data_IF_059040976565
#
_entry.id   IF_059040976565
#
_cell.length_a   1.000
_cell.length_b   1.000
_cell.length_c   1.000
_cell.angle_alpha   90.00
_cell.angle_beta   90.00
_cell.angle_gamma   90.00
#
_symmetry.space_group_name_H-M   'P 1'
#
loop_
_entity.id
_entity.type
_entity.pdbx_description
1 polymer ?
#
# COMPACT_ATOMS: atom_id res chain seq x y z
N UNK A 1 -11.34 -6.30 2.42
CA UNK A 1 -10.38 -6.08 3.37
C UNK A 1 -9.71 -7.42 3.21
N UNK A 2 -8.92 -7.60 2.98
CA UNK A 2 -7.78 -8.77 2.73
C UNK A 2 -6.54 -8.97 4.03
N UNK A 3 -6.23 -10.14 4.88
CA UNK A 3 -5.71 -10.10 5.69
C UNK A 3 -4.16 -10.05 5.18
N UNK A 4 -3.23 -9.18 5.81
CA UNK A 4 -1.84 -9.27 5.68
C UNK A 4 -1.09 -9.60 6.41
N UNK A 5 0.00 -10.13 6.52
CA UNK A 5 0.70 -10.47 7.50
C UNK A 5 2.43 -10.23 7.36
N UNK A 6 3.09 -10.23 8.78
CA UNK A 6 4.40 -9.58 8.80
C UNK A 6 5.34 -10.70 8.23
N UNK A 7 5.19 -11.87 8.64
CA UNK A 7 5.75 -13.33 8.18
C UNK A 7 4.56 -14.43 8.01
N UNK A 8 4.90 -15.48 7.37
CA UNK A 8 3.43 -16.71 7.22
C UNK A 8 3.84 -18.12 7.61
N UNK A 9 5.30 -17.52 8.43
CA UNK A 9 6.15 -18.95 9.25
C UNK A 9 5.14 -19.81 10.42
N UNK A 10 4.72 -18.86 10.76
CA UNK A 10 3.46 -19.27 11.67
C UNK A 10 2.29 -19.96 11.20
N UNK A 11 1.95 -19.43 10.09
CA UNK A 11 0.54 -20.05 9.18
C UNK A 11 0.89 -21.55 8.14
N UNK A 12 1.91 -21.65 8.19
CA UNK A 12 2.92 -22.91 7.38
C UNK A 12 3.02 -24.25 8.74
N UNK A 13 3.27 -23.71 9.60
CA UNK A 13 3.51 -24.47 10.78
C UNK A 13 2.86 -25.11 11.30
N UNK A 14 1.11 -23.83 11.22
CA UNK A 14 -0.07 -24.64 11.56
C UNK A 14 -0.50 -25.71 10.50
N UNK A 15 -0.79 -25.23 9.09
CA UNK A 15 -1.31 -26.06 7.98
C UNK A 15 -0.54 -27.33 8.52
N UNK A 16 0.65 -27.21 8.64
CA UNK A 16 1.49 -28.75 9.23
C UNK A 16 0.93 -29.83 10.35
N UNK A 17 0.79 -28.75 11.49
CA UNK A 17 0.59 -29.39 12.97
C UNK A 17 -0.91 -29.62 13.25
N UNK A 18 -2.19 -28.31 12.28
CA UNK A 18 -3.76 -29.17 13.15
C UNK A 18 -4.11 -29.60 11.53
N UNK A 19 -3.38 -29.41 10.08
CA UNK A 19 -4.29 -30.23 9.09
C UNK A 19 -3.47 -31.46 8.38
N UNK A 20 -2.44 -31.74 9.19
CA UNK A 20 -1.93 -33.01 9.00
C UNK A 20 -1.13 -32.62 7.14
N UNK A 21 -1.04 -31.93 6.64
CA UNK A 21 -0.29 -31.61 5.50
C UNK A 21 1.35 -31.82 5.76
N UNK A 22 2.20 -31.78 4.60
CA UNK A 22 3.92 -32.01 4.74
C UNK A 22 4.13 -30.60 4.30
N UNK A 23 5.44 -30.08 4.33
CA UNK A 23 6.17 -29.35 3.38
C UNK A 23 6.20 -29.38 2.21
N UNK A 24 6.60 -30.69 1.77
CA UNK A 24 6.14 -30.73 0.45
C UNK A 24 4.48 -31.14 -0.48
N UNK A 25 3.81 -31.11 0.68
CA UNK A 25 2.21 -30.89 -0.26
C UNK A 25 2.05 -29.12 -0.39
N UNK A 26 2.27 -28.52 0.56
CA UNK A 26 2.47 -27.12 0.42
C UNK A 26 3.60 -26.67 -0.54
N UNK A 27 4.44 -27.00 -0.90
CA UNK A 27 5.40 -26.76 -1.98
C UNK A 27 4.69 -26.93 -3.28
N UNK A 28 4.34 -28.17 -3.64
CA UNK A 28 3.90 -28.58 -4.74
C UNK A 28 2.39 -27.41 -5.02
N UNK A 29 1.76 -27.56 -3.96
CA UNK A 29 0.69 -26.19 -4.61
C UNK A 29 1.61 -25.25 -4.87
N UNK A 30 2.59 -24.45 -4.19
CA UNK A 30 3.01 -23.38 -4.46
C UNK A 30 3.67 -23.12 -5.52
N UNK A 31 4.30 -24.40 -6.04
CA UNK A 31 4.42 -24.56 -7.17
C UNK A 31 3.74 -24.63 -8.65
N UNK A 32 2.72 -25.75 -8.17
CA UNK A 32 1.16 -25.15 -9.24
C UNK A 32 1.17 -23.93 -9.70
N UNK A 33 0.82 -23.02 -8.82
CA UNK A 33 0.31 -21.83 -9.18
C UNK A 33 1.36 -20.98 -9.52
N UNK A 34 3.13 -21.13 -9.89
CA UNK A 34 3.84 -20.50 -10.40
C UNK A 34 4.04 -21.24 -11.76
N UNK A 35 3.99 -22.63 -11.86
CA UNK A 35 3.20 -23.05 -13.16
C UNK A 35 2.07 -22.38 -14.04
N UNK A 36 1.00 -22.38 -12.87
CA UNK A 36 -0.34 -21.67 -13.79
C UNK A 36 0.15 -20.14 -14.37
N UNK A 37 0.92 -19.90 -13.87
CA UNK A 37 1.21 -18.05 -13.97
C UNK A 37 2.34 -18.34 -15.57
N UNK A 38 3.16 -19.04 -15.56
CA UNK A 38 3.78 -19.16 -16.33
C UNK A 38 3.29 -19.83 -17.76
N UNK A 39 2.34 -21.11 -17.60
CA UNK A 39 1.79 -21.35 -18.46
C UNK A 39 0.37 -20.10 -19.39
N UNK A 40 -0.01 -19.05 -18.37
CA UNK A 40 -1.16 -18.52 -19.09
C UNK A 40 -0.16 -17.40 -19.74
N UNK A 41 0.70 -16.75 -19.33
CA UNK A 41 2.05 -15.84 -19.75
C UNK A 41 3.17 -16.26 -21.19
N UNK A 42 3.24 -17.71 -21.49
CA UNK A 42 4.36 -17.81 -22.26
C UNK A 42 3.91 -18.95 -22.89
N UNK A 43 4.63 -19.45 -24.47
CA UNK A 43 4.25 -20.17 -25.00
C UNK A 43 4.63 -21.39 -24.97
N UNK A 44 4.14 -22.87 -25.15
CA UNK A 44 4.95 -23.82 -24.90
C UNK A 44 5.92 -23.97 -25.41
N UNK A 45 7.45 -24.45 -25.28
CA UNK A 45 8.41 -24.76 -25.72
C UNK A 45 9.35 -23.28 -25.06
N UNK A 46 8.62 -22.21 -24.85
CA UNK A 46 9.28 -21.55 -24.30
C UNK A 46 10.98 -21.50 -23.34
N UNK A 47 11.89 -20.80 -23.51
CA UNK A 47 12.72 -20.90 -22.63
C UNK A 47 13.34 -20.34 -21.35
N UNK A 48 13.28 -21.51 -20.34
CA UNK A 48 12.83 -20.57 -18.94
C UNK A 48 14.38 -20.81 -18.21
N UNK A 49 14.95 -19.57 -17.60
CA UNK A 49 15.70 -20.09 -16.60
C UNK A 49 14.78 -19.36 -14.88
N UNK A 50 15.22 -20.77 -14.37
CA UNK A 50 15.14 -20.66 -12.86
C UNK A 50 16.25 -20.23 -11.91
N UNK A 51 16.19 -18.98 -11.12
CA UNK A 51 17.83 -18.54 -10.36
C UNK A 51 17.19 -18.73 -8.95
N UNK A 52 18.30 -20.35 -8.55
CA UNK A 52 17.79 -20.73 -7.42
C UNK A 52 18.75 -20.44 -6.34
N UNK A 53 17.96 -20.37 -4.78
CA UNK A 53 18.86 -19.80 -3.56
C UNK A 53 19.10 -21.44 -3.19
N UNK A 54 19.11 -21.65 -1.81
CA UNK A 54 19.62 -22.54 -0.96
C UNK A 54 18.43 -22.78 0.17
N UNK A 55 16.92 -22.08 0.46
CA UNK A 55 15.91 -22.45 1.23
C UNK A 55 14.62 -22.98 0.28
N UNK A 56 13.67 -22.88 0.91
CA UNK A 56 12.66 -23.42 0.75
C UNK A 56 11.86 -22.47 -0.62
N UNK A 57 12.49 -21.32 -1.03
CA UNK A 57 12.21 -20.74 -2.35
C UNK A 57 12.71 -21.41 -3.56
N UNK A 58 13.72 -21.53 -3.22
CA UNK A 58 14.76 -22.26 -4.14
C UNK A 58 13.94 -23.49 -4.51
N UNK A 59 13.29 -24.28 -3.40
CA UNK A 59 12.68 -25.77 -3.97
C UNK A 59 11.44 -25.12 -4.04
N UNK A 60 10.71 -24.46 -4.53
CA UNK A 60 8.99 -23.97 -4.68
C UNK A 60 9.82 -24.08 -6.40
N UNK A 61 10.61 -23.02 -6.96
CA UNK A 61 11.01 -22.79 -7.72
C UNK A 61 12.02 -24.09 -9.02
N UNK A 62 12.62 -24.81 -7.83
CA UNK A 62 12.88 -26.39 -9.03
C UNK A 62 11.94 -27.81 -8.74
N UNK A 63 10.78 -27.70 -7.95
CA UNK A 63 10.04 -27.91 -8.03
C UNK A 63 9.02 -27.44 -9.46
N UNK A 64 8.52 -26.30 -9.52
CA UNK A 64 8.47 -25.49 -10.83
C UNK A 64 8.57 -25.81 -11.96
N UNK A 65 9.99 -25.60 -12.49
CA UNK A 65 10.93 -26.36 -13.24
C UNK A 65 11.00 -28.25 -13.39
N UNK A 66 10.66 -28.75 -12.58
CA UNK A 66 10.02 -30.25 -12.55
C UNK A 66 8.82 -30.05 -13.32
N UNK A 67 7.85 -29.49 -13.03
CA UNK A 67 6.15 -29.92 -13.54
C UNK A 67 6.26 -29.41 -14.64
N UNK A 68 7.29 -28.16 -15.51
CA UNK A 68 7.14 -27.76 -16.48
C UNK A 68 7.78 -28.41 -17.66
N UNK A 69 8.59 -29.32 -16.75
CA UNK A 69 9.52 -30.53 -17.75
C UNK A 69 9.04 -31.26 -18.88
N UNK A 70 9.55 -31.08 -20.55
CA UNK A 70 8.82 -31.32 -21.28
C UNK A 70 8.16 -30.09 -22.24
N UNK A 71 7.33 -29.62 -21.38
CA UNK A 71 6.53 -28.54 -22.17
C UNK A 71 6.73 -27.13 -22.04
N UNK A 72 8.19 -27.47 -21.52
CA UNK A 72 9.10 -25.74 -21.73
C UNK A 72 10.78 -26.41 -21.67
N UNK A 73 11.45 -25.47 -21.98
CA UNK A 73 12.82 -25.72 -21.90
C UNK A 73 13.25 -24.89 -20.64
N UNK A 74 13.32 -25.86 -19.80
CA UNK A 74 13.88 -25.29 -18.20
C UNK A 74 15.25 -25.67 -17.83
N UNK A 75 16.01 -24.99 -17.20
CA UNK A 75 17.41 -24.56 -17.33
C UNK A 75 16.85 -23.86 -15.00
N UNK A 76 17.97 -24.51 -14.92
CA UNK A 76 18.11 -24.17 -13.29
C UNK A 76 19.49 -23.63 -13.34
N UNK A 77 19.66 -22.57 -12.77
CA UNK A 77 21.06 -21.91 -12.02
C UNK A 77 20.82 -22.09 -10.42
N UNK A 78 22.63 -22.59 -9.57
CA UNK A 78 21.94 -22.24 -8.54
C UNK A 78 23.24 -21.62 -8.30
N UNK A 79 22.81 -20.23 -7.34
CA UNK A 79 23.14 -19.62 -6.58
C UNK A 79 24.19 -19.49 -5.67
N UNK A 80 23.76 -20.97 -5.18
CA UNK A 80 24.72 -21.99 -4.10
C UNK A 80 24.66 -23.37 -4.26
N UNK A 81 25.62 -24.54 -4.08
CA UNK A 81 25.08 -25.53 -3.56
C UNK A 81 25.19 -26.20 -2.77
N UNK A 82 24.94 -25.52 -1.13
CA UNK A 82 24.64 -25.88 -0.11
C UNK A 82 22.81 -25.81 -0.29
N UNK A 83 22.60 -26.74 -0.48
CA UNK A 83 21.02 -26.75 -0.69
C UNK A 83 20.51 -27.23 0.71
N UNK A 84 19.11 -27.00 1.14
CA UNK A 84 18.38 -27.58 2.67
C UNK A 84 18.06 -28.78 2.13
N UNK A 85 17.35 -29.48 3.12
CA UNK A 85 17.02 -30.85 2.60
C UNK A 85 15.84 -30.60 1.18
N UNK A 86 14.50 -29.55 1.70
CA UNK A 86 13.61 -30.04 0.53
C UNK A 86 14.31 -29.58 -0.32
N UNK A 87 14.64 -28.77 -1.15
CA UNK A 87 15.30 -27.65 -1.86
C UNK A 87 16.35 -29.11 -3.05
N UNK A 88 17.34 -29.97 -1.78
CA UNK A 88 18.20 -30.95 -2.43
C UNK A 88 17.15 -32.25 -2.77
N UNK A 89 15.83 -32.11 -2.11
CA UNK A 89 15.03 -33.34 -2.73
C UNK A 89 14.57 -33.12 -3.99
N UNK A 90 14.30 -31.73 -4.10
CA UNK A 90 13.56 -31.20 -5.40
C UNK A 90 14.22 -31.37 -6.98
N UNK A 91 15.81 -30.98 -6.38
CA UNK A 91 16.84 -31.07 -7.07
C UNK A 91 16.85 -32.36 -8.06
N UNK A 92 16.76 -33.08 -7.13
CA UNK A 92 17.09 -34.92 -7.53
C UNK A 92 15.68 -35.16 -8.49
N UNK A 93 14.49 -34.76 -8.22
CA UNK A 93 13.75 -35.02 -8.78
C UNK A 93 13.57 -34.27 -9.89
N UNK A 94 14.00 -33.12 -10.16
CA UNK A 94 13.96 -32.25 -10.99
C UNK A 94 15.17 -32.90 -12.33
N UNK A 95 16.49 -33.11 -11.98
CA UNK A 95 17.05 -33.96 -12.60
C UNK A 95 16.36 -35.46 -13.44
N UNK A 96 15.84 -35.99 -12.44
CA UNK A 96 15.07 -37.52 -13.05
C UNK A 96 13.76 -37.02 -14.14
N UNK A 97 13.57 -36.00 -13.70
CA UNK A 97 12.59 -35.28 -14.98
C UNK A 97 13.28 -34.53 -16.46
N UNK A 98 14.85 -34.99 -16.23
CA UNK A 98 15.44 -34.45 -17.14
C UNK A 98 15.84 -32.63 -17.44
N UNK A 99 15.12 -32.05 -15.89
CA UNK A 99 15.61 -30.47 -16.05
C UNK A 99 16.82 -30.20 -15.88
N UNK A 100 17.56 -29.31 -16.73
CA UNK A 100 19.10 -28.63 -17.13
C UNK A 100 19.18 -28.50 -16.17
N UNK A 101 20.50 -28.12 -15.41
CA UNK A 101 21.47 -27.73 -14.47
C UNK A 101 22.57 -26.73 -15.70
N UNK A 102 22.39 -25.10 -14.93
CA UNK A 102 23.31 -24.51 -16.19
C UNK A 102 24.51 -23.78 -15.13
N UNK A 103 25.92 -23.76 -15.43
CA UNK A 103 26.65 -23.00 -14.98
C UNK A 103 27.20 -22.09 -15.36
N UNK A 104 26.96 -21.74 -16.80
CA UNK A 104 27.06 -20.33 -17.22
C UNK A 104 25.70 -19.63 -18.10
N UNK A 105 25.74 -18.29 -17.65
CA UNK A 105 24.38 -17.70 -17.77
C UNK A 105 24.51 -16.27 -19.04
N UNK A 106 23.62 -17.35 -19.90
CA UNK A 106 23.55 -16.40 -21.41
C UNK A 106 22.17 -15.81 -21.27
N UNK A 107 21.52 -15.04 -20.18
CA UNK A 107 20.98 -14.41 -20.62
C UNK A 107 19.36 -14.09 -21.55
N UNK A 108 20.29 -13.43 -22.93
CA UNK A 108 20.08 -13.48 -24.38
C UNK A 108 18.94 -14.57 -24.50
N UNK A 109 18.90 -15.70 -24.36
CA UNK A 109 18.33 -17.03 -24.70
C UNK A 109 17.13 -17.27 -23.98
N UNK A 110 16.83 -16.70 -22.95
CA UNK A 110 15.60 -16.63 -21.70
C UNK A 110 14.48 -15.88 -22.73
N UNK A 111 13.66 -16.70 -22.36
CA UNK A 111 12.20 -15.57 -22.35
C UNK A 111 11.79 -15.25 -21.21
N UNK A 112 11.84 -16.07 -20.26
CA UNK A 112 11.46 -15.78 -18.36
C UNK A 112 12.74 -16.14 -17.83
N UNK A 113 12.27 -15.48 -16.45
CA UNK A 113 13.55 -15.80 -15.49
C UNK A 113 12.46 -15.53 -14.31
N UNK A 114 12.63 -16.80 -13.50
CA UNK A 114 11.48 -17.33 -12.37
C UNK A 114 13.11 -17.06 -10.98
N UNK A 115 12.32 -15.72 -10.20
CA UNK A 115 13.42 -15.89 -9.05
C UNK A 115 13.25 -16.71 -7.83
N UNK A 116 13.96 -18.06 -7.60
CA UNK A 116 13.64 -18.53 -6.47
C UNK A 116 15.06 -18.55 -5.32
N UNK A 117 15.65 -17.39 -5.53
CA UNK A 117 16.91 -17.00 -4.66
C UNK A 117 16.79 -16.77 -3.10
N UNK A 118 16.08 -15.82 -2.41
CA UNK A 118 15.75 -15.29 -1.49
C UNK A 118 13.88 -14.88 -1.14
N UNK A 119 13.17 -15.68 -0.68
CA UNK A 119 11.58 -15.03 -0.19
C UNK A 119 11.85 -14.04 1.13
N UNK A 120 11.04 -14.41 1.96
CA UNK A 120 10.72 -14.03 3.09
C UNK A 120 11.86 -14.42 4.70
N UNK A 121 12.79 -15.30 4.04
CA UNK A 121 13.88 -15.49 5.21
C UNK A 121 14.85 -14.62 4.83
N UNK A 122 15.27 -13.64 4.09
CA UNK A 122 16.55 -12.75 3.62
C UNK A 122 16.33 -11.56 5.20
N UNK A 123 17.34 -12.14 5.72
CA UNK A 123 17.81 -11.48 7.00
C UNK A 123 19.22 -11.05 7.45
N UNK A 124 20.09 -10.62 5.87
CA UNK A 124 21.62 -10.54 5.25
C UNK A 124 21.50 -10.20 4.64
N UNK A 125 22.87 -9.21 4.15
CA UNK A 125 23.18 -8.68 2.97
C UNK A 125 23.30 -9.94 2.32
N UNK A 126 23.16 -9.82 0.43
CA UNK A 126 23.65 -10.55 -0.39
C UNK A 126 24.78 -10.40 -0.73
N UNK A 127 24.86 -11.33 -1.29
CA UNK A 127 27.12 -11.47 -1.73
C UNK A 127 27.16 -10.74 -3.30
N UNK A 128 28.20 -10.21 -3.19
CA UNK A 128 28.14 -9.23 -4.78
C UNK A 128 27.98 -10.10 -5.91
N UNK A 129 28.60 -11.54 -5.79
CA UNK A 129 27.95 -12.64 -6.74
C UNK A 129 26.52 -12.47 -7.28
N UNK A 130 25.43 -12.88 -6.35
CA UNK A 130 23.77 -12.76 -6.22
C UNK A 130 23.55 -11.06 -7.13
N UNK A 131 23.98 -10.10 -5.63
CA UNK A 131 24.00 -8.61 -6.70
C UNK A 131 24.16 -8.17 -8.08
N UNK A 132 25.24 -9.21 -8.47
CA UNK A 132 25.66 -8.75 -10.02
C UNK A 132 24.49 -9.57 -10.66
N UNK A 133 24.11 -10.70 -10.59
CA UNK A 133 23.48 -11.82 -10.72
C UNK A 133 21.90 -11.33 -11.38
N UNK A 134 21.69 -10.52 -9.94
CA UNK A 134 20.11 -9.61 -10.30
C UNK A 134 20.07 -8.52 -10.84
N UNK A 135 21.41 -7.54 -11.04
CA UNK A 135 21.65 -6.64 -11.69
C UNK A 135 21.19 -7.09 -13.38
N UNK A 136 22.03 -7.97 -13.68
CA UNK A 136 21.78 -8.57 -15.28
C UNK A 136 20.78 -9.24 -15.60
N UNK A 137 19.69 -9.56 -14.70
CA UNK A 137 18.53 -10.42 -14.55
C UNK A 137 17.81 -8.85 -14.99
N UNK A 138 17.67 -7.59 -14.03
CA UNK A 138 16.92 -6.43 -14.50
C UNK A 138 16.84 -6.02 -15.65
N UNK A 139 18.20 -5.93 -16.00
CA UNK A 139 18.61 -5.46 -17.71
C UNK A 139 18.45 -6.72 -18.80
N UNK A 140 17.95 -8.06 -18.47
CA UNK A 140 17.29 -8.56 -19.21
C UNK A 140 15.63 -9.27 -19.67
N UNK A 141 15.77 -9.12 -21.04
CA UNK A 141 13.95 -8.95 -22.24
C UNK A 141 13.70 -10.03 -21.05
N UNK A 142 12.68 -9.84 -21.30
CA UNK A 142 11.75 -11.19 -20.73
C UNK A 142 11.06 -10.98 -19.86
N UNK A 143 10.06 -12.51 -19.68
CA UNK A 143 9.38 -11.72 -18.50
C UNK A 143 9.72 -12.60 -17.13
N UNK A 144 9.18 -11.79 -15.49
CA UNK A 144 10.34 -11.48 -14.78
C UNK A 144 9.14 -12.02 -13.78
N UNK A 145 9.53 -13.46 -12.88
CA UNK A 145 8.73 -13.64 -12.05
C UNK A 145 9.10 -13.94 -10.84
N UNK A 146 8.81 -12.93 -9.70
CA UNK A 146 9.59 -14.06 -8.45
C UNK A 146 8.56 -14.83 -7.32
N UNK A 147 9.35 -15.43 -6.90
CA UNK A 147 8.82 -16.96 -5.77
C UNK A 147 8.60 -15.96 -4.75
N UNK A 148 7.58 -15.89 -3.90
CA UNK A 148 7.17 -15.47 -2.64
C UNK A 148 7.20 -14.13 -2.53
N UNK A 149 8.43 -13.29 -2.57
CA UNK A 149 8.87 -12.35 -2.30
C UNK A 149 10.00 -11.66 -3.27
N UNK A 150 9.85 -10.73 -4.07
CA UNK A 150 11.24 -10.37 -5.09
C UNK A 150 12.77 -10.34 -4.17
N UNK A 151 13.39 -11.44 -4.58
CA UNK A 151 14.87 -11.04 -3.78
C UNK A 151 15.81 -9.81 -3.74
N UNK A 152 15.56 -9.62 -2.60
CA UNK A 152 16.08 -8.06 -2.26
C UNK A 152 15.16 -7.48 -1.14
N UNK A 153 14.17 -8.05 -1.18
CA UNK A 153 13.11 -7.22 -0.39
C UNK A 153 13.25 -8.34 0.66
N UNK A 154 12.90 -7.60 1.87
CA UNK A 154 13.25 -8.05 3.56
C UNK A 154 12.01 -8.27 3.33
N UNK A 155 11.36 -9.18 4.74
CA UNK A 155 10.32 -9.45 5.39
C UNK A 155 9.62 -7.55 6.11
N UNK A 156 10.59 -7.10 6.17
CA UNK A 156 10.45 -5.56 6.85
C UNK A 156 10.16 -4.84 5.62
N UNK A 157 10.24 -5.40 4.30
CA UNK A 157 10.34 -4.32 3.52
C UNK A 157 11.42 -3.36 2.87
N UNK A 158 12.49 -3.58 3.99
CA UNK A 158 13.55 -2.92 3.32
C UNK A 158 14.27 -3.52 2.24
N UNK A 159 14.65 -2.85 1.18
CA UNK A 159 15.30 -3.21 0.01
C UNK A 159 16.96 -3.03 0.58
N UNK A 160 17.42 -4.67 -0.14
CA UNK A 160 18.58 -4.68 -0.25
C UNK A 160 19.57 -3.63 -1.20
N UNK A 161 21.07 -3.57 -1.30
CA UNK A 161 21.57 -2.99 -2.60
C UNK A 161 20.93 -2.62 -3.86
N UNK A 162 20.48 -4.19 -3.93
CA UNK A 162 19.73 -4.78 -5.61
C UNK A 162 19.01 -5.55 -4.83
N UNK A 163 17.37 -5.28 -5.64
CA UNK A 163 16.71 -6.21 -5.56
C UNK A 163 15.86 -6.57 -7.22
N UNK A 164 15.27 -7.68 -7.01
CA UNK A 164 14.88 -8.11 -8.44
C UNK A 164 13.37 -7.45 -8.65
N UNK A 165 13.23 -7.36 -9.71
CA UNK A 165 11.95 -6.32 -10.65
C UNK A 165 11.12 -7.41 -11.03
N UNK A 166 10.07 -7.40 -10.71
CA UNK A 166 9.21 -8.70 -11.11
C UNK A 166 7.81 -7.95 -11.91
N UNK A 167 7.72 -8.49 -12.95
CA UNK A 167 6.45 -8.48 -13.72
C UNK A 167 5.06 -9.40 -12.78
N UNK A 168 5.20 -10.01 -12.73
CA UNK A 168 4.98 -11.02 -11.27
C UNK A 168 5.20 -11.02 -9.90
N UNK A 169 4.76 -11.27 -8.86
CA UNK A 169 4.85 -11.85 -7.17
C UNK A 169 4.23 -13.27 -7.50
N UNK A 170 4.39 -14.09 -7.16
CA UNK A 170 3.66 -15.72 -6.39
C UNK A 170 3.93 -15.45 -5.11
N UNK A 171 2.91 -15.15 -4.27
CA UNK A 171 3.15 -14.96 -2.99
C UNK A 171 2.36 -16.20 -2.30
N UNK A 172 2.90 -16.79 -1.09
CA UNK A 172 2.80 -18.33 -0.88
C UNK A 172 1.82 -18.26 0.21
N UNK A 173 0.58 -18.82 0.49
CA UNK A 173 -0.38 -19.07 1.55
C UNK A 173 -1.14 -17.82 1.96
N UNK A 174 -0.43 -16.71 2.60
CA UNK A 174 -0.94 -15.54 2.71
C UNK A 174 -0.39 -14.43 1.81
N UNK A 175 -0.64 -13.03 2.21
CA UNK A 175 -0.64 -11.86 1.31
C UNK A 175 0.62 -11.31 2.60
N UNK A 176 2.02 -10.86 2.33
CA UNK A 176 2.73 -9.96 2.85
C UNK A 176 2.79 -8.54 3.47
N UNK A 177 3.00 -8.34 4.48
CA UNK A 177 3.39 -6.13 4.57
C UNK A 177 4.18 -6.05 3.47
N UNK A 178 5.13 -6.59 3.14
CA UNK A 178 6.31 -6.40 2.49
C UNK A 178 6.28 -5.93 1.31
N UNK A 179 5.24 -6.63 0.68
CA UNK A 179 5.14 -6.70 -0.85
C UNK A 179 3.98 -5.24 -1.17
N UNK A 180 3.55 -4.60 -0.13
CA UNK A 180 2.49 -2.93 -0.06
C UNK A 180 3.37 -2.19 0.81
N UNK A 181 5.11 -2.13 0.94
CA UNK A 181 5.52 -1.03 0.92
C UNK A 181 5.47 -0.05 -0.18
N UNK A 182 5.78 0.91 -0.16
CA UNK A 182 5.73 2.17 -1.41
C UNK A 182 7.24 1.89 -1.72
N UNK A 183 8.27 1.40 -1.38
CA UNK A 183 9.61 1.21 -2.25
C UNK A 183 9.62 -0.23 -3.01
N UNK A 184 8.69 -1.41 -2.24
CA UNK A 184 8.65 -2.03 -3.03
C UNK A 184 7.28 -2.65 -4.16
N UNK A 185 6.86 -1.13 -4.69
CA UNK A 185 5.92 -1.11 -5.84
C UNK A 185 6.13 -0.92 -7.22
N UNK A 186 7.75 -0.55 -7.45
CA UNK A 186 8.60 -0.76 -8.64
C UNK A 186 9.30 -1.78 -8.82
N UNK A 187 8.86 -2.73 -7.51
CA UNK A 187 9.36 -4.43 -7.53
C UNK A 187 8.78 -5.29 -7.21
N UNK A 188 7.12 -5.74 -7.27
CA UNK A 188 6.88 -6.48 -6.98
C UNK A 188 5.71 -7.02 -7.98
N UNK A 189 5.84 -5.94 -9.45
CA UNK A 189 4.88 -6.13 -10.43
C UNK A 189 3.06 -6.43 -9.70
N UNK A 190 2.69 -6.99 -10.78
CA UNK A 190 1.79 -8.16 -10.42
C UNK A 190 1.21 -9.06 -9.32
N UNK A 191 0.88 -8.81 -8.17
CA UNK A 191 0.65 -9.96 -6.83
C UNK A 191 -0.01 -10.84 -6.83
N UNK A 192 0.07 -11.85 -7.15
CA UNK A 192 -0.62 -13.01 -7.00
C UNK A 192 -0.35 -13.88 -5.93
N UNK A 193 -1.60 -14.52 -5.06
CA UNK A 193 -1.77 -15.02 -3.89
C UNK A 193 -1.47 -16.81 -3.87
N UNK A 194 -0.66 -17.68 -3.86
CA UNK A 194 -1.19 -18.78 -3.95
C UNK A 194 -1.73 -19.94 -3.17
N UNK A 195 -2.44 -21.10 -3.42
CA UNK A 195 -3.46 -21.19 -2.09
C UNK A 195 -2.38 -22.68 -2.03
N UNK A 196 -1.85 -23.03 -0.47
CA UNK A 196 -1.27 -24.25 -0.51
C UNK A 196 -1.90 -25.56 0.10
N UNK A 197 -2.71 -25.89 -0.97
CA UNK A 197 -3.92 -27.02 -0.61
C UNK A 197 -4.61 -27.08 0.42
N UNK A 198 -5.02 -25.91 0.94
CA UNK A 198 -6.15 -25.45 1.75
C UNK A 198 -6.35 -24.22 2.08
N UNK A 199 -8.27 -24.14 2.28
CA UNK A 199 -8.91 -23.45 2.37
C UNK A 199 -8.13 -21.50 2.75
N UNK A 200 -8.39 -20.86 2.31
CA UNK A 200 -7.80 -19.53 2.89
C UNK A 200 -8.47 -18.99 4.59
N UNK A 201 -9.28 -19.50 4.55
CA UNK A 201 -9.71 -19.69 5.93
C UNK A 201 -9.53 -20.32 6.26
N UNK A 202 -9.02 -21.75 6.48
CA UNK A 202 -8.33 -22.41 7.44
C UNK A 202 -6.88 -22.16 7.51
N UNK A 203 -6.62 -21.98 6.39
CA UNK A 203 -4.77 -21.41 6.28
C UNK A 203 -4.59 -20.25 6.80
N UNK A 204 -5.27 -19.11 7.26
CA UNK A 204 -5.49 -17.84 7.58
C UNK A 204 -5.55 -17.81 8.76
N UNK A 205 -5.10 -16.83 10.18
CA UNK A 205 -5.66 -16.80 11.27
C UNK A 205 -5.75 -14.99 11.69
N UNK A 206 -6.27 -14.99 12.48
CA UNK A 206 -6.40 -13.11 13.02
C UNK A 206 -5.43 -12.33 12.27
N UNK A 207 -5.45 -10.72 11.83
CA UNK A 207 -4.14 -10.23 11.74
C UNK A 207 -4.91 -8.59 12.57
N UNK A 208 -3.40 -8.17 12.29
CA UNK A 208 -3.95 -6.89 12.70
C UNK A 208 -3.44 -5.69 11.78
N UNK A 209 -3.38 -6.26 10.48
CA UNK A 209 -3.25 -5.53 8.97
C UNK A 209 -4.23 -5.60 8.06
N UNK A 210 -4.05 -5.46 7.62
CA UNK A 210 -5.42 -5.61 6.27
C UNK A 210 -5.16 -4.46 4.63
N UNK A 211 -5.46 -5.12 3.69
CA UNK A 211 -5.66 -5.06 2.32
C UNK A 211 -6.88 -4.08 2.19
N UNK A 212 -7.01 -2.75 1.36
CA UNK A 212 -8.28 -2.37 1.48
C UNK A 212 -8.35 -3.00 -0.16
N UNK A 213 -9.89 -3.29 -0.48
CA UNK A 213 -10.53 -3.75 -1.63
C UNK A 213 -11.13 -2.78 -1.94
N UNK A 214 -11.55 -3.13 -3.28
CA UNK A 214 -12.36 -1.91 -4.03
C UNK A 214 -14.03 -2.35 -3.49
N UNK A 215 -14.24 -3.07 -2.63
CA UNK A 215 -15.90 -3.66 -2.27
C UNK A 215 -15.75 -3.09 -0.60
N UNK A 216 -14.46 -2.57 -0.55
CA UNK A 216 -14.68 -2.05 1.22
C UNK A 216 -14.66 -0.30 0.69
N UNK A 217 -14.87 -0.05 -0.33
CA UNK A 217 -15.32 1.27 -0.54
C UNK A 217 -16.58 1.07 -0.65
N UNK A 218 -17.65 1.88 0.56
CA UNK A 218 -19.14 2.34 0.97
C UNK A 218 -19.37 4.19 0.65
N UNK A 219 -19.54 4.14 -0.64
CA UNK A 219 -20.19 5.68 -0.76
C UNK A 219 -21.74 6.31 -0.39
N UNK A 220 -21.63 7.24 0.01
CA UNK A 220 -22.43 8.16 1.02
C UNK A 220 -23.49 8.17 -0.28
N UNK A 221 -24.40 6.98 -1.08
CA UNK A 221 -25.37 6.83 -2.04
C UNK A 221 -26.54 7.75 -1.01
N UNK A 222 -27.75 8.48 -1.61
CA UNK A 222 -28.73 9.03 -0.47
C UNK A 222 -30.10 8.24 -1.49
N UNK A 223 -30.62 7.41 -0.38
CA UNK A 223 -31.82 6.49 -0.66
C UNK A 223 -32.58 6.75 -0.28
N UNK A 224 -32.76 7.91 1.02
CA UNK A 224 -34.04 8.77 1.49
C UNK A 224 -34.72 9.97 0.53
N UNK A 225 -36.05 10.07 0.32
CA UNK A 225 -36.33 11.01 -0.51
C UNK A 225 -36.61 11.87 0.63
N UNK A 226 -37.21 11.74 1.87
CA UNK A 226 -37.46 12.97 2.43
C UNK A 226 -36.36 13.77 3.20
N UNK A 227 -35.37 14.41 2.75
CA UNK A 227 -34.06 14.96 3.20
C UNK A 227 -33.92 16.10 2.55
N UNK A 228 -33.56 17.20 3.69
CA UNK A 228 -33.02 18.21 3.08
C UNK A 228 -30.82 18.51 3.40
N UNK A 229 -30.73 19.66 2.73
CA UNK A 229 -29.20 20.06 2.82
C UNK A 229 -28.76 20.11 4.41
N UNK A 230 -29.69 19.74 5.61
CA UNK A 230 -28.78 19.45 6.91
C UNK A 230 -28.67 18.19 7.30
N UNK A 231 -29.37 17.37 6.50
CA UNK A 231 -29.12 15.59 6.98
C UNK A 231 -27.88 15.36 6.20
N UNK A 232 -27.54 16.30 5.16
CA UNK A 232 -26.18 15.65 4.54
C UNK A 232 -24.71 16.41 5.43
N UNK A 233 -24.90 17.31 6.62
CA UNK A 233 -24.22 17.92 7.61
C UNK A 233 -23.78 19.36 6.60
N UNK A 234 -22.54 20.20 7.33
CA UNK A 234 -22.14 20.67 7.24
C UNK A 234 -20.63 20.70 7.70
N UNK A 235 -20.08 20.79 6.30
CA UNK A 235 -18.34 20.67 6.52
C UNK A 235 -17.82 22.36 5.95
N UNK A 236 -16.68 22.74 7.43
CA UNK A 236 -16.18 23.64 7.23
C UNK A 236 -14.55 23.77 6.62
N UNK A 237 -14.03 24.38 5.69
CA UNK A 237 -12.78 24.21 5.85
C UNK A 237 -12.17 25.65 6.14
N UNK A 238 -11.05 25.70 6.66
CA UNK A 238 -10.12 27.09 7.17
C UNK A 238 -9.48 27.24 5.85
N UNK A 239 -9.33 28.26 5.74
CA UNK A 239 -8.56 29.21 5.01
C UNK A 239 -7.70 30.05 5.05
N UNK A 240 -5.92 29.38 5.02
CA UNK A 240 -5.21 30.08 5.21
C UNK A 240 -4.20 30.98 3.81
N UNK A 241 -3.00 30.87 3.99
CA UNK A 241 -2.81 31.98 3.10
C UNK A 241 -2.53 31.67 1.37
N UNK A 242 -2.27 30.28 1.15
CA UNK A 242 -2.62 29.77 -0.13
C UNK A 242 -4.29 28.97 -0.08
N UNK A 243 -4.96 30.35 -0.40
CA UNK A 243 -6.18 30.25 -0.89
C UNK A 243 -6.39 29.17 -1.61
N UNK A 244 -5.78 28.59 -2.69
CA UNK A 244 -6.51 27.54 -3.66
C UNK A 244 -6.47 26.12 -3.18
N UNK A 245 -5.75 25.92 -2.08
CA UNK A 245 -5.88 24.42 -1.44
C UNK A 245 -7.19 24.47 -0.62
N UNK A 246 -7.91 25.43 0.08
CA UNK A 246 -8.72 25.74 0.61
C UNK A 246 -10.21 25.34 -0.18
N UNK A 247 -9.93 25.90 -1.49
CA UNK A 247 -11.05 26.15 -2.65
C UNK A 247 -11.02 24.53 -2.86
N UNK A 248 -10.05 23.40 -2.96
CA UNK A 248 -10.14 23.01 -3.68
C UNK A 248 -10.59 21.74 -2.25
N UNK A 249 -10.22 21.50 -1.56
CA UNK A 249 -10.34 20.61 0.09
C UNK A 249 -12.48 21.36 -0.05
N UNK A 250 -12.85 22.34 -0.12
CA UNK A 250 -13.99 22.24 -0.31
C UNK A 250 -15.26 22.20 -1.28
N UNK A 251 -14.14 22.28 -2.62
CA UNK A 251 -14.90 21.71 -3.43
C UNK A 251 -15.17 20.01 -3.61
N UNK A 252 -14.06 19.38 -3.02
CA UNK A 252 -14.09 18.11 -3.25
C UNK A 252 -15.06 17.47 -1.87
N UNK A 253 -15.03 18.11 -1.15
CA UNK A 253 -15.83 18.14 -0.14
C UNK A 253 -17.13 18.13 0.08
N UNK A 254 -17.62 19.48 -0.77
CA UNK A 254 -18.86 19.33 -1.51
C UNK A 254 -19.29 18.00 -2.25
N UNK A 255 -18.50 18.04 -3.32
CA UNK A 255 -18.33 16.64 -4.51
C UNK A 255 -18.83 15.13 -3.94
N UNK A 256 -18.22 15.05 -2.59
CA UNK A 256 -18.09 13.63 -2.05
C UNK A 256 -19.59 13.85 -1.27
N UNK A 257 -20.28 14.85 -1.37
CA UNK A 257 -22.21 14.72 -0.91
C UNK A 257 -22.38 15.29 0.25
N UNK A 258 -21.26 15.87 0.64
CA UNK A 258 -21.89 17.18 2.11
C UNK A 258 -22.80 18.37 1.90
N UNK A 259 -23.66 18.32 2.68
CA UNK A 259 -25.15 19.20 2.48
C UNK A 259 -24.52 20.55 2.43
N UNK A 260 -23.79 20.97 2.87
CA UNK A 260 -23.35 22.49 2.80
C UNK A 260 -21.85 22.45 2.91
N UNK A 261 -20.96 23.40 2.46
CA UNK A 261 -19.37 23.66 2.75
C UNK A 261 -19.44 25.14 2.82
N UNK A 262 -18.51 25.29 3.53
CA UNK A 262 -18.21 27.30 3.75
C UNK A 262 -16.55 27.06 3.97
N UNK A 263 -16.51 27.88 3.22
CA UNK A 263 -14.81 28.44 3.71
C UNK A 263 -14.32 29.63 4.70
N UNK A 264 -13.97 28.97 5.66
CA UNK A 264 -13.45 30.05 6.63
C UNK A 264 -12.29 30.66 6.42
N UNK A 265 -12.76 32.27 6.48
CA UNK A 265 -11.37 33.23 5.76
C UNK A 265 -12.30 34.70 6.29
N UNK A 266 -11.40 35.62 7.23
CA UNK A 266 -11.49 36.79 6.87
C UNK A 266 -11.48 37.73 5.98
N UNK A 267 -10.68 37.41 4.82
CA UNK A 267 -10.33 37.86 3.89
C UNK A 267 -11.27 37.23 2.66
N UNK A 268 -11.58 37.82 1.19
CA UNK A 268 -12.26 37.40 -0.04
C UNK A 268 -11.36 36.68 -0.76
N UNK A 269 -12.20 35.40 -0.81
CA UNK A 269 -11.37 33.98 -1.68
C UNK A 269 -12.06 34.34 -3.01
N UNK A 270 -10.74 34.44 -4.11
CA UNK A 270 -11.00 34.95 -5.14
C UNK A 270 -11.55 33.62 -6.11
N UNK A 271 -12.67 33.75 -7.38
CA UNK A 271 -13.09 32.58 -7.76
C UNK A 271 -13.03 31.53 -6.70
N UNK A 272 -14.02 31.41 -5.52
CA UNK A 272 -14.84 30.76 -4.73
C UNK A 272 -16.18 30.34 -6.02
N UNK A 273 -16.30 28.54 -6.26
CA UNK A 273 -17.36 28.69 -6.86
C UNK A 273 -19.08 28.90 -6.14
N UNK A 274 -19.66 29.41 -6.43
CA UNK A 274 -21.05 30.20 -6.29
C UNK A 274 -21.61 28.95 -5.42
N UNK A 275 -21.69 27.64 -4.98
CA UNK A 275 -22.50 26.89 -4.36
C UNK A 275 -21.04 26.65 -2.96
N UNK A 276 -20.50 27.13 -2.64
CA UNK A 276 -19.45 27.12 -1.97
C UNK A 276 -19.20 28.09 -1.00
N UNK A 277 -19.75 28.13 0.19
CA UNK A 277 -20.33 29.55 1.37
C UNK A 277 -18.88 30.59 1.67
N UNK A 278 -18.68 31.49 1.98
CA UNK A 278 -17.75 32.05 2.74
C UNK A 278 -18.28 32.61 4.27
N UNK A 279 -17.34 32.15 5.26
CA UNK A 279 -17.90 32.66 6.44
C UNK A 279 -16.23 33.27 7.08
N UNK A 280 -16.61 34.14 8.47
CA UNK A 280 -15.16 34.32 8.65
C UNK A 280 -15.58 33.69 10.60
N UNK A 281 -16.47 32.78 10.92
CA UNK A 281 -16.18 31.65 11.73
C UNK A 281 -16.67 30.77 11.68
N UNK A 282 -16.38 29.88 12.49
CA UNK A 282 -16.98 28.18 12.89
C UNK A 282 -16.65 27.76 14.06
N UNK A 283 -17.57 28.67 14.86
CA UNK A 283 -18.11 28.24 15.92
C UNK A 283 -19.33 27.31 16.05
N UNK A 284 -19.79 27.24 15.10
CA UNK A 284 -21.09 26.05 14.79
C UNK A 284 -20.70 25.01 13.69
N UNK A 285 -19.57 25.00 13.85
CA UNK A 285 -18.87 23.81 13.06
C UNK A 285 -19.29 22.49 13.92
N UNK A 286 -19.39 21.43 13.44
CA UNK A 286 -19.21 20.13 13.68
C UNK A 286 -17.92 19.10 13.18
N UNK A 287 -17.78 19.48 11.93
CA UNK A 287 -16.51 19.20 11.32
C UNK A 287 -15.76 20.35 10.44
N UNK A 288 -14.76 20.10 10.57
CA UNK A 288 -13.16 21.58 10.20
C UNK A 288 -12.30 20.48 9.32
N UNK A 289 -12.10 20.75 8.09
CA UNK A 289 -10.86 20.93 7.66
C UNK A 289 -10.04 21.60 8.14
N UNK A 290 -8.74 21.35 8.72
CA UNK A 290 -7.51 22.73 8.87
C UNK A 290 -6.33 22.08 8.32
N UNK A 291 -5.55 23.00 8.09
CA UNK A 291 -4.17 22.73 7.62
C UNK A 291 -3.73 23.27 6.83
N UNK A 292 -4.62 22.71 5.55
CA UNK A 292 -4.19 23.18 3.90
C UNK A 292 -3.95 24.20 3.75
N UNK A 293 -2.87 24.85 3.27
CA UNK A 293 -1.78 25.77 2.91
C UNK A 293 -2.18 27.23 4.13
N UNK A 294 -1.86 26.63 5.17
CA UNK A 294 -2.46 27.69 6.33
C UNK A 294 -1.13 28.66 6.47
N UNK A 295 0.46 28.39 5.79
CA UNK A 295 1.33 29.09 5.58
C UNK A 295 1.60 29.87 6.95
N UNK A 296 1.70 31.36 6.75
CA UNK A 296 2.07 31.82 8.34
C UNK A 296 0.85 32.09 9.35
N UNK A 297 -0.26 31.87 8.78
CA UNK A 297 -1.25 32.07 9.79
C UNK A 297 -1.61 31.23 10.78
N UNK A 298 -1.65 31.97 12.11
CA UNK A 298 -1.93 31.08 13.02
C UNK A 298 -3.43 30.38 13.16
N UNK A 299 -3.52 29.15 13.90
CA UNK A 299 -4.80 28.32 14.10
C UNK A 299 -4.51 28.24 15.20
N UNK A 300 -5.75 28.68 16.26
CA UNK A 300 -5.70 28.18 18.13
C UNK A 300 -6.98 27.23 17.81
N UNK A 301 -6.18 25.97 18.15
CA UNK A 301 -6.72 24.71 18.04
C UNK A 301 -7.29 24.17 19.35
N UNK A 302 -7.45 25.12 20.32
CA UNK A 302 -8.55 25.03 21.12
C UNK A 302 -9.88 25.32 20.56
N UNK A 303 -10.02 26.01 19.93
CA UNK A 303 -11.24 26.17 18.95
C UNK A 303 -11.77 25.15 18.50
N UNK A 304 -11.18 24.45 18.40
CA UNK A 304 -11.35 22.88 17.56
C UNK A 304 -11.51 21.57 18.18
N UNK A 305 -11.07 21.76 19.47
CA UNK A 305 -11.16 20.39 20.21
C UNK A 305 -12.75 19.81 20.43
N UNK A 306 -13.96 20.44 20.53
CA UNK A 306 -15.45 19.59 20.56
C UNK A 306 -15.53 19.36 18.98
N UNK A 307 -14.71 19.42 18.21
CA UNK A 307 -14.98 19.49 16.41
C UNK A 307 -14.44 18.04 16.23
N UNK A 308 -15.24 17.39 15.34
CA UNK A 308 -14.28 16.66 14.49
C UNK A 308 -13.90 17.08 13.29
N UNK A 309 -12.27 17.02 12.98
CA UNK A 309 -11.34 17.57 12.35
C UNK A 309 -10.26 16.48 11.34
N UNK A 310 -10.51 17.01 10.52
CA UNK A 310 -9.26 16.48 9.33
C UNK A 310 -8.32 17.84 9.48
N UNK A 311 -6.96 17.09 10.03
CA UNK A 311 -5.86 17.99 10.34
C UNK A 311 -4.84 17.84 9.22
N UNK A 312 -4.22 18.15 8.43
CA UNK A 312 -3.64 18.60 6.96
C UNK A 312 -2.13 19.32 7.18
N UNK A 313 -1.14 19.04 6.64
CA UNK A 313 -0.17 20.19 6.37
C UNK A 313 0.17 20.76 6.95
N UNK A 314 0.09 21.99 7.01
CA UNK A 314 0.86 22.98 7.75
C UNK A 314 1.12 22.47 9.63
N UNK A 315 -0.60 22.58 10.10
CA UNK A 315 -0.72 21.83 11.30
C UNK A 315 0.38 20.22 11.98
N UNK A 316 1.16 19.92 10.94
CA UNK A 316 1.88 18.77 11.19
C UNK A 316 3.21 19.24 11.77
N UNK A 317 3.69 20.60 11.24
CA UNK A 317 4.64 21.38 12.12
C UNK A 317 4.46 21.87 13.29
N UNK A 318 3.36 22.26 13.88
CA UNK A 318 3.28 23.14 14.46
C UNK A 318 2.91 22.50 16.10
N UNK A 319 4.35 22.96 17.08
CA UNK A 319 4.55 21.82 18.20
C UNK A 319 2.87 22.15 19.57
N UNK A 320 2.01 22.85 19.04
CA UNK A 320 0.95 22.52 19.70
C UNK A 320 -0.26 21.75 19.28
N UNK A 321 0.24 21.24 18.02
CA UNK A 321 -0.46 19.43 17.61
C UNK A 321 -0.79 18.57 18.67
N UNK A 322 0.61 18.60 19.37
CA UNK A 322 0.94 17.49 20.33
C UNK A 322 -0.09 17.59 21.45
N UNK A 323 -0.14 18.62 22.23
CA UNK A 323 -1.14 18.63 23.44
C UNK A 323 -2.71 18.03 22.47
N UNK A 324 -3.02 19.07 21.45
CA UNK A 324 -3.79 18.77 21.13
C UNK A 324 -4.72 17.42 20.38
N UNK A 325 -3.89 16.88 20.01
CA UNK A 325 -4.00 15.38 20.14
C UNK A 325 -4.02 14.43 21.03
N UNK A 326 -3.32 14.56 22.14
CA UNK A 326 -3.77 14.33 23.01
C UNK A 326 -5.00 13.92 23.93
N UNK A 327 -5.67 15.49 23.72
CA UNK A 327 -6.78 15.94 24.20
C UNK A 327 -8.39 15.12 23.25
N UNK A 328 -7.74 14.61 22.30
CA UNK A 328 -9.06 14.49 20.85
C UNK A 328 -9.17 13.43 20.56
N UNK A 329 -10.06 12.27 20.15
CA UNK A 329 -10.41 11.41 19.57
C UNK A 329 -10.69 11.54 18.35
N UNK A 330 -11.73 12.43 18.19
CA UNK A 330 -12.11 12.60 16.60
C UNK A 330 -11.64 13.20 15.41
N UNK A 331 -10.36 12.61 15.36
CA UNK A 331 -9.73 13.23 14.63
C UNK A 331 -9.24 12.40 13.24
N UNK A 332 -9.15 13.03 12.10
CA UNK A 332 -7.81 12.16 11.27
C UNK A 332 -6.24 13.61 10.31
N UNK A 333 -5.77 12.40 10.84
CA UNK A 333 -4.38 13.34 10.40
C UNK A 333 -3.97 12.80 9.23
N UNK A 334 -3.70 13.65 7.28
CA UNK A 334 -3.43 13.50 6.70
C UNK A 334 -1.71 13.73 5.90
N UNK A 335 -1.05 13.10 7.14
CA UNK A 335 0.60 13.69 6.82
C UNK A 335 1.13 12.89 5.46
N UNK A 336 1.72 13.41 4.72
CA UNK A 336 2.68 13.11 3.91
C UNK A 336 4.13 12.47 4.81
N UNK A 337 4.69 11.73 4.30
CA UNK A 337 6.42 11.01 4.90
C UNK A 337 7.44 12.60 5.51
N UNK A 338 7.28 13.43 4.96
CA UNK A 338 7.84 14.81 5.44
C UNK A 338 7.04 15.60 6.88
N UNK A 339 5.66 15.73 6.79
CA UNK A 339 5.31 15.97 7.56
C UNK A 339 4.84 14.66 8.74
N UNK A 340 4.84 13.79 8.46
CA UNK A 340 4.87 12.39 9.70
C UNK A 340 6.70 12.27 10.32
N UNK A 341 7.49 12.77 9.93
CA UNK A 341 8.65 13.29 10.64
C UNK A 341 8.84 13.77 11.23
N UNK A 342 7.98 15.27 11.40
CA UNK A 342 8.03 16.07 11.90
C UNK A 342 6.78 15.78 13.11
N UNK A 343 5.96 15.03 12.94
CA UNK A 343 5.16 15.01 14.17
C UNK A 343 5.85 13.50 15.33
N UNK A 344 6.68 13.09 14.79
CA UNK A 344 7.45 11.91 15.07
C UNK A 344 8.29 13.10 16.23
N UNK A 345 9.08 13.40 15.42
CA UNK A 345 10.11 14.29 16.13
C UNK A 345 9.35 15.32 16.86
N UNK A 346 8.76 16.15 17.27
CA UNK A 346 7.57 16.63 17.99
C UNK A 346 7.12 16.02 19.11
N UNK A 347 6.90 14.88 18.74
CA UNK A 347 5.83 14.01 19.58
C UNK A 347 6.87 13.09 20.60
N UNK A 348 8.27 13.03 20.09
CA UNK A 348 9.24 12.58 21.35
C UNK A 348 9.73 11.37 20.78
N UNK A 349 9.40 10.69 19.70
CA UNK A 349 9.78 9.30 19.59
C UNK A 349 10.90 9.28 19.57
N UNK A 350 12.04 10.08 18.94
CA UNK A 350 12.92 10.15 18.13
C UNK A 350 13.30 11.45 17.31
N UNK A 351 14.75 11.43 16.77
CA UNK A 351 14.85 12.13 15.17
C UNK A 351 14.69 11.12 14.35
N UNK A 352 13.96 11.42 13.29
CA UNK A 352 13.45 10.77 12.26
C UNK A 352 13.23 11.78 11.27
N UNK A 353 14.08 11.11 9.81
CA UNK A 353 14.08 11.79 8.86
C UNK A 353 13.00 11.17 7.70
N UNK A 354 12.73 11.69 6.50
CA UNK A 354 11.86 11.29 5.75
C UNK A 354 12.56 9.58 5.68
N UNK A 355 13.64 9.10 5.02
CA UNK A 355 14.58 8.74 4.62
C UNK A 355 14.19 7.18 5.70
N UNK A 356 14.27 7.79 6.86
CA UNK A 356 13.63 6.87 8.11
C UNK A 356 12.36 6.16 7.92
N UNK A 357 11.12 7.30 7.97
CA UNK A 357 9.79 7.21 7.86
C UNK A 357 9.60 6.07 6.54
N UNK A 358 10.34 6.70 5.26
CA UNK A 358 10.05 5.74 4.18
C UNK A 358 10.48 4.08 4.75
N UNK A 359 11.51 4.13 5.59
CA UNK A 359 12.15 2.61 5.89
C UNK A 359 11.51 1.97 6.41
N UNK A 360 10.29 2.41 7.48
CA UNK A 360 10.15 1.94 8.75
C UNK A 360 8.18 2.67 8.89
N UNK A 361 7.75 2.41 7.99
CA UNK A 361 6.31 2.84 7.72
C UNK A 361 5.01 2.54 8.37
N UNK A 362 4.98 1.28 8.44
CA UNK A 362 4.31 0.32 9.13
C UNK A 362 4.11 0.45 10.10
N UNK A 363 5.70 0.20 10.96
CA UNK A 363 5.99 -0.36 12.50
C UNK A 363 6.17 1.61 12.95
N UNK A 364 6.35 2.56 12.26
CA UNK A 364 6.28 4.00 12.85
C UNK A 364 4.71 4.47 13.10
N UNK A 365 3.94 4.08 11.56
CA UNK A 365 2.58 4.21 12.06
C UNK A 365 1.51 3.42 12.88
N UNK A 366 1.92 1.85 13.14
CA UNK A 366 1.28 1.38 14.52
C UNK A 366 1.89 2.59 15.72
N UNK A 367 3.05 2.81 15.86
CA UNK A 367 3.37 3.19 17.18
C UNK A 367 2.98 4.71 17.29
N UNK A 368 2.13 5.01 16.11
CA UNK A 368 1.70 6.30 16.23
C UNK A 368 0.25 5.62 16.92
N UNK A 369 -0.28 4.98 16.47
CA UNK A 369 -1.68 5.04 16.77
C UNK A 369 -1.70 4.61 18.11
N UNK A 370 -0.81 3.54 18.55
CA UNK A 370 -0.87 3.25 20.30
C UNK A 370 -0.60 4.58 21.10
N UNK A 371 -0.33 5.40 20.58
CA UNK A 371 -0.08 7.06 20.91
C UNK A 371 -0.94 7.77 20.99
N UNK A 372 -1.91 7.90 20.50
CA UNK A 372 -2.10 8.76 19.42
C UNK A 372 -3.88 8.29 18.85
N UNK A 373 -4.87 8.13 19.80
CA UNK A 373 -6.15 7.54 19.35
C UNK A 373 -7.21 8.03 18.15
N UNK A 374 -6.12 9.18 17.35
CA UNK A 374 -6.60 9.72 16.00
C UNK A 374 -5.99 8.73 15.06
N UNK A 375 -7.10 8.69 14.33
CA UNK A 375 -6.88 8.43 12.50
C UNK A 375 -5.65 8.79 12.07
N UNK A 376 -4.37 8.33 11.65
CA UNK A 376 -3.65 8.83 10.78
C UNK A 376 -3.96 7.75 9.58
N UNK A 377 -3.45 8.91 8.60
CA UNK A 377 -3.35 8.24 7.21
C UNK A 377 -2.38 8.77 6.57
N UNK A 378 -1.34 7.91 6.85
CA UNK A 378 -0.06 8.38 6.14
C UNK A 378 -0.02 7.87 4.74
N UNK A 379 0.10 9.51 4.08
CA UNK A 379 0.08 9.52 2.45
C UNK A 379 1.56 8.78 1.74
N UNK A 380 1.20 8.13 0.61
CA UNK A 380 2.30 7.80 -0.02
C UNK A 380 1.72 7.06 -1.14
N UNK A 381 2.78 6.23 -2.08
CA UNK A 381 2.39 5.23 -3.14
C UNK A 381 1.42 3.97 -2.86
N UNK A 382 1.83 3.79 -1.67
CA UNK A 382 0.67 2.93 -0.99
C UNK A 382 0.44 3.47 0.26
N UNK A 383 -0.99 4.44 0.35
CA UNK A 383 -1.54 5.24 1.55
C UNK A 383 -1.66 3.79 2.94
N UNK A 384 -1.15 4.14 3.85
CA UNK A 384 -1.72 3.43 5.34
C UNK A 384 -2.25 4.04 5.99
N UNK A 385 -3.40 3.56 6.31
CA UNK A 385 -4.31 3.67 7.61
C UNK A 385 -4.07 3.38 9.28
N UNK A 386 -3.53 3.91 9.71
CA UNK A 386 -3.32 3.47 11.32
C UNK A 386 -4.30 4.03 12.30
N UNK A 387 -4.98 3.13 13.08
CA UNK A 387 -5.55 3.10 14.04
C UNK A 387 -6.51 2.29 14.97
N UNK A 388 -6.15 2.26 16.15
CA UNK A 388 -6.39 1.29 17.02
C UNK A 388 -5.52 0.23 16.92
N UNK A 389 -4.36 0.44 17.06
CA UNK A 389 -2.98 -0.64 16.83
C UNK A 389 -2.94 -1.86 15.20
N UNK A 390 -4.01 -1.33 14.85
CA UNK A 390 -4.35 -2.08 12.95
C UNK A 390 -3.80 -1.22 11.73
N UNK A 391 -3.10 -1.36 11.40
CA UNK A 391 -2.90 -1.10 9.65
C UNK A 391 -3.92 -1.61 8.63
N UNK A 392 -3.88 -0.39 7.74
CA UNK A 392 -4.85 -1.20 6.39
C UNK A 392 -4.34 -0.01 5.31
N UNK A 393 -4.06 -0.79 4.47
CA UNK A 393 -2.82 -0.40 3.47
C UNK A 393 -4.10 -0.20 1.98
N UNK A 394 -3.68 0.55 1.54
CA UNK A 394 -4.33 1.11 0.32
C UNK A 394 -3.12 0.96 -1.07
N UNK A 395 -3.41 0.04 -1.54
CA UNK A 395 -2.89 -0.18 -3.02
C UNK A 395 -3.11 0.58 -4.17
N UNK A 396 -4.01 0.96 -4.50
CA UNK A 396 -4.57 1.64 -5.55
C UNK A 396 -4.08 3.12 -5.80
N UNK A 397 -3.17 3.79 -4.96
CA UNK A 397 -2.65 5.19 -5.27
C UNK A 397 -1.89 4.56 -6.57
N UNK A 398 -1.75 5.66 -7.61
CA UNK A 398 -1.10 6.02 -8.80
C UNK A 398 -0.31 6.98 -8.46
N UNK A 399 1.09 7.04 -9.71
CA UNK A 399 1.66 7.91 -9.32
C UNK A 399 1.30 9.72 -9.86
N UNK A 400 0.22 9.35 -11.09
CA UNK A 400 -0.54 10.56 -11.38
C UNK A 400 -0.74 11.36 -10.20
N UNK A 401 -1.19 10.53 -9.09
CA UNK A 401 -1.10 11.64 -7.57
C UNK A 401 -0.79 12.58 -7.27
N UNK A 402 0.76 12.36 -7.87
CA UNK A 402 2.18 13.63 -7.28
C UNK A 402 1.96 14.62 -7.64
N UNK A 403 1.02 15.44 -7.55
CA UNK A 403 0.49 16.67 -7.36
C UNK A 403 0.00 17.32 -7.01
N UNK A 404 0.30 18.88 -6.85
CA UNK A 404 0.49 19.48 -5.68
C UNK A 404 -1.29 19.61 -5.53
N UNK A 405 -2.71 19.79 -4.48
CA UNK A 405 -3.53 19.71 -4.02
C UNK A 405 -4.30 18.48 -4.23
N UNK A 406 -3.66 17.45 -4.79
CA UNK A 406 -4.28 16.51 -4.53
C UNK A 406 -4.36 15.99 -3.01
N UNK A 407 -3.30 15.84 -2.00
CA UNK A 407 -3.78 15.94 -1.00
C UNK A 407 -4.58 17.07 -0.05
N UNK A 408 -5.04 18.06 -0.82
CA UNK A 408 -5.82 18.64 -0.26
C UNK A 408 -7.49 18.41 -0.64
N UNK A 409 -7.65 17.67 -2.29
CA UNK A 409 -8.62 17.24 -2.13
C UNK A 409 -9.04 15.55 -1.53
N UNK A 410 -8.21 15.12 -1.16
CA UNK A 410 -8.15 13.95 0.13
C UNK A 410 -8.47 14.33 1.12
N UNK A 411 -7.89 15.28 1.86
CA UNK A 411 -8.44 16.23 3.36
C UNK A 411 -10.12 16.68 2.94
N UNK A 412 -10.28 17.44 1.85
CA UNK A 412 -11.80 17.49 1.60
C UNK A 412 -12.64 16.58 1.27
N UNK A 413 -12.58 15.61 0.98
CA UNK A 413 -13.34 14.35 0.76
C UNK A 413 -13.32 13.60 2.09
N UNK A 414 -12.57 13.34 3.07
CA UNK A 414 -12.80 12.95 4.18
C UNK A 414 -13.15 14.22 5.38
N UNK A 415 -13.31 14.98 4.98
CA UNK A 415 -14.32 16.10 5.70
C UNK A 415 -15.61 15.86 5.18
N UNK A 416 -15.95 15.68 4.03
CA UNK A 416 -16.91 15.93 3.48
C UNK A 416 -17.94 14.23 3.95
N UNK A 417 -16.99 13.56 3.98
CA UNK A 417 -18.00 12.19 4.47
C UNK A 417 -17.77 12.24 6.06
N UNK A 418 -17.35 13.26 6.62
CA UNK A 418 -17.38 13.14 8.04
C UNK A 418 -18.26 14.35 8.32
N UNK A 419 -18.95 15.07 7.50
CA UNK A 419 -20.26 15.81 7.67
C UNK A 419 -21.10 14.82 7.55
N UNK A 420 -21.45 13.73 6.85
CA UNK A 420 -22.12 13.30 6.80
C UNK A 420 -22.73 11.79 7.69
N UNK A 421 -21.68 12.41 8.92
CA UNK A 421 -22.13 11.38 9.81
C UNK A 421 -21.03 9.92 9.91
N UNK A 422 -19.88 9.97 8.68
CA UNK A 422 -19.08 8.79 9.09
C UNK A 422 -18.00 8.75 9.97
N UNK A 423 -17.92 7.67 10.79
CA UNK A 423 -16.77 7.89 11.89
C UNK A 423 -15.38 8.27 11.09
N UNK A 424 -14.58 9.05 12.02
CA UNK A 424 -13.10 9.30 11.96
C UNK A 424 -12.56 8.09 10.75
N UNK A 425 -12.41 6.90 11.16
CA UNK A 425 -11.89 5.90 10.93
C UNK A 425 -12.72 5.09 9.39
N UNK A 426 -14.34 5.25 9.26
CA UNK A 426 -14.90 5.07 8.23
C UNK A 426 -14.74 6.35 7.29
N UNK A 427 -15.00 7.44 7.73
CA UNK A 427 -14.59 8.68 6.83
C UNK A 427 -13.02 8.63 5.82
N UNK A 428 -11.88 7.89 6.59
CA UNK A 428 -10.53 7.75 6.35
C UNK A 428 -10.21 6.73 5.28
N UNK A 429 -10.85 6.19 5.44
CA UNK A 429 -10.94 4.39 4.30
C UNK A 429 -11.67 4.62 3.25
N UNK A 430 -12.99 5.16 2.99
CA UNK A 430 -13.50 5.65 2.47
C UNK A 430 -13.11 6.96 1.63
N UNK A 431 -12.62 7.76 2.12
CA UNK A 431 -11.86 8.97 1.70
C UNK A 431 -10.71 8.33 0.47
N UNK A 432 -9.93 7.89 1.04
CA UNK A 432 -8.73 6.84 0.66
C UNK A 432 -8.90 6.43 -0.77
N UNK A 433 -10.31 5.45 -0.15
CA UNK A 433 -10.43 4.73 -1.71
C UNK A 433 -11.25 5.59 -2.32
N UNK A 434 -12.01 6.43 -2.33
CA UNK A 434 -12.78 7.21 -2.83
C UNK A 434 -11.93 7.96 -3.96
N UNK A 435 -10.56 8.63 -3.34
CA UNK A 435 -10.03 9.47 -4.14
C UNK A 435 -8.58 8.91 -4.63
N UNK A 436 -8.50 7.72 -4.33
CA UNK A 436 -7.16 6.77 -5.47
C UNK A 436 -8.27 6.20 -6.54
N UNK A 437 -9.92 5.24 -6.55
CA UNK A 437 -10.13 4.94 -7.21
C UNK A 437 -10.79 5.89 -8.37
N UNK A 438 -11.36 7.24 -7.62
CA UNK A 438 -11.44 8.36 -9.31
C UNK A 438 -10.77 8.50 -10.76
N UNK A 439 -9.54 8.07 -9.73
CA UNK A 439 -8.67 8.28 -10.83
C UNK A 439 -8.05 7.04 -11.89
N UNK A 440 -8.62 6.33 -11.43
CA UNK A 440 -8.27 4.68 -12.19
C UNK A 440 -8.27 4.94 -13.53
N UNK A 441 -9.47 5.32 -13.76
CA UNK A 441 -9.65 5.55 -15.43
C UNK A 441 -9.41 6.62 -16.15
N UNK A 442 -8.29 7.75 -15.78
CA UNK A 442 -8.25 8.74 -15.85
C UNK A 442 -7.14 8.45 -17.55
N UNK A 443 -8.17 8.84 -18.77
CA UNK A 443 -7.57 8.91 -19.67
C UNK A 443 -6.50 9.63 -20.45
N UNK A 444 -6.29 10.74 -19.78
CA UNK A 444 -4.78 11.42 -20.43
C UNK A 444 -3.53 11.01 -20.19
N UNK A 445 -2.34 11.94 -20.32
CA UNK A 445 -1.23 11.48 -19.55
C UNK A 445 -0.82 11.56 -18.41
N UNK A 446 0.06 10.49 -17.75
CA UNK A 446 0.51 10.43 -16.53
C UNK A 446 0.38 11.72 -15.26
N UNK A 447 1.62 13.03 -16.28
CA UNK A 447 2.01 13.99 -15.59
C UNK A 447 0.79 14.94 -16.08
N UNK A 448 -0.30 14.64 -16.38
CA UNK A 448 -1.68 15.60 -16.86
C UNK A 448 -2.45 15.85 -15.04
N UNK A 449 -2.79 15.12 -14.75
CA UNK A 449 -3.58 14.74 -13.67
C UNK A 449 -3.54 16.14 -12.78
N UNK A 450 -4.76 17.04 -12.55
CA UNK A 450 -4.92 18.03 -12.15
C UNK A 450 -6.24 17.64 -10.96
N UNK A 451 -5.83 18.43 -9.79
CA UNK A 451 -7.17 18.25 -8.38
C UNK A 451 -8.46 18.16 -9.00
N UNK A 452 -8.60 18.92 -10.04
CA UNK A 452 -9.77 19.28 -10.45
C UNK A 452 -10.85 18.29 -11.11
N UNK A 453 -9.32 17.19 -11.72
CA UNK A 453 -10.12 15.93 -11.66
C UNK A 453 -9.81 14.53 -11.38
N UNK A 454 -9.73 14.77 -10.34
CA UNK A 454 -9.81 13.89 -8.60
C UNK A 454 -11.36 14.37 -8.69
N UNK A 455 -11.74 15.62 -8.42
CA UNK A 455 -12.71 16.27 -7.58
C UNK A 455 -14.11 15.64 -9.26
N UNK A 456 -13.96 16.24 -10.33
CA UNK A 456 -15.02 14.84 -11.39
C UNK A 456 -14.95 13.71 -11.27
N UNK A 457 -14.26 12.88 -10.81
CA UNK A 457 -13.58 11.60 -10.80
C UNK A 457 -14.83 11.00 -9.61
N UNK A 458 -14.64 11.88 -8.21
CA UNK A 458 -15.25 11.15 -7.36
C UNK A 458 -16.81 11.34 -7.76
N UNK A 459 -17.53 12.55 -8.32
CA UNK A 459 -18.42 12.37 -9.05
C UNK A 459 -19.42 11.11 -9.91
N UNK A 460 -18.10 10.37 -10.42
CA UNK A 460 -17.86 9.33 -11.36
C UNK A 460 -18.11 7.93 -10.79
N UNK A 461 -18.15 7.54 -9.14
CA UNK A 461 -17.48 6.00 -8.69
C UNK A 461 -18.87 5.37 -8.35
#
# INVERSE_FOLDING_TARGET
MINLYYDTKMLDERAISEFGLSDEILQENAASKIEEVIRQNLKEKSKILFICGSGNNAADAICTARKLSNDYECDIFLTSNKLNLLASMQLDRAKKAHVNLVENLEFSAYECFVDGIFGSGLNRDMSDKVCKIIDELNKAKGLKIAVDIPSGVTKSGKIAKNAFIADFTITMGALKLALFLDSSKDLVGKIILANLGISKANFETKSDSFLLEKTDLNLPFRHLQDTNKGNFGHLYVISGDLKGAAIIAANAGFSIGAGLVSVVSDEKIPNLDPFIMQTNSFGKAKVVVAGCGLGEKTLNLELLKDKICVIDADLCYKKEIIPFLEKNENLVLTPHPKEFASLLNLAGFGDFSIKDVQANRFDLARKWSEKFNSVLVLKGANTIISYKDKIFVSNFGLNILAKAGSGDALAGIIGGLLAQNYSPFEAAINGVLAHSLSVLNFKKNSYALTPNDIIEGIKCL
#
